data_IF_205661933761
#
_entry.id   IF_205661933761
#
_cell.length_a   1.000
_cell.length_b   1.000
_cell.length_c   1.000
_cell.angle_alpha   90.00
_cell.angle_beta   90.00
_cell.angle_gamma   90.00
#
_symmetry.space_group_name_H-M   'P 1'
#
loop_
_entity.id
_entity.type
_entity.pdbx_description
1 polymer ?
#
# COMPACT_ATOMS: atom_id res chain seq x y z
N UNK A 1 16.81 -17.41 23.68
CA UNK A 1 16.01 -16.77 23.54
C UNK A 1 15.07 -16.97 22.53
N UNK A 2 14.13 -17.34 23.09
CA UNK A 2 12.38 -17.83 21.98
C UNK A 2 11.81 -16.55 21.92
N UNK A 3 12.22 -16.14 20.54
CA UNK A 3 11.61 -14.99 20.13
C UNK A 3 10.88 -15.59 18.85
N UNK A 4 10.19 -16.38 18.67
CA UNK A 4 9.68 -16.58 17.61
C UNK A 4 8.40 -15.31 17.77
N UNK A 5 8.91 -14.45 17.22
CA UNK A 5 7.33 -13.35 16.53
C UNK A 5 6.33 -14.44 15.55
N UNK A 6 6.06 -15.56 15.66
CA UNK A 6 5.28 -16.50 15.26
C UNK A 6 3.90 -15.76 14.64
N UNK A 7 3.94 -15.50 13.01
CA UNK A 7 3.38 -14.90 12.79
C UNK A 7 1.60 -15.56 12.40
N UNK A 8 1.36 -15.92 13.79
CA UNK A 8 -0.03 -17.22 13.87
C UNK A 8 -1.03 -16.72 13.59
N UNK A 9 -1.49 -15.00 13.78
CA UNK A 9 -2.60 -14.14 13.34
C UNK A 9 -2.84 -13.91 12.04
N UNK A 10 -1.68 -14.33 11.05
CA UNK A 10 -1.70 -14.67 9.83
C UNK A 10 -2.51 -16.15 9.63
N UNK A 11 -3.91 -15.74 9.09
CA UNK A 11 -4.29 -17.24 8.65
C UNK A 11 -3.62 -17.69 7.68
N UNK A 12 -3.43 -17.11 6.80
CA UNK A 12 -3.02 -17.70 5.44
C UNK A 12 -1.38 -18.31 5.15
N UNK A 13 -1.40 -19.46 5.55
CA UNK A 13 0.08 -20.57 5.44
C UNK A 13 1.20 -19.83 4.30
N UNK A 14 0.55 -19.51 3.38
CA UNK A 14 1.66 -19.12 2.13
C UNK A 14 2.10 -17.54 2.64
N UNK A 15 0.93 -16.63 3.07
CA UNK A 15 1.34 -15.45 3.17
C UNK A 15 2.32 -15.69 4.46
N UNK A 16 2.34 -16.28 5.42
CA UNK A 16 2.08 -16.28 6.58
C UNK A 16 4.51 -16.88 6.46
N UNK A 17 4.31 -17.77 5.64
CA UNK A 17 5.50 -18.48 5.46
C UNK A 17 6.03 -17.07 4.39
N UNK A 18 6.13 -16.20 3.35
CA UNK A 18 6.41 -15.48 2.86
C UNK A 18 6.81 -14.34 3.56
N UNK A 19 6.00 -13.86 4.17
CA UNK A 19 6.42 -12.62 5.43
C UNK A 19 7.38 -13.03 6.19
N UNK A 20 7.20 -14.30 6.84
CA UNK A 20 8.78 -14.66 7.62
C UNK A 20 9.60 -14.89 6.90
N UNK A 21 10.05 -15.21 5.76
CA UNK A 21 11.31 -15.77 4.62
C UNK A 21 11.31 -14.15 4.43
N UNK A 22 10.58 -13.12 4.00
CA UNK A 22 10.72 -12.09 3.57
C UNK A 22 11.70 -11.16 4.57
N UNK A 23 10.87 -10.96 6.24
CA UNK A 23 12.02 -10.76 7.41
C UNK A 23 13.38 -11.35 7.84
N UNK A 24 13.34 -12.89 7.59
CA UNK A 24 14.63 -13.31 7.48
C UNK A 24 15.95 -12.84 6.62
N UNK A 25 15.10 -12.27 5.21
CA UNK A 25 15.90 -11.93 4.14
C UNK A 25 16.50 -10.20 4.21
N UNK A 26 15.71 -9.64 4.74
CA UNK A 26 15.58 -8.29 5.61
C UNK A 26 16.64 -8.20 6.48
N UNK A 27 17.23 -8.91 7.58
CA UNK A 27 17.38 -9.41 8.74
C UNK A 27 19.06 -9.55 7.98
N UNK A 28 19.25 -10.34 7.01
CA UNK A 28 20.86 -10.66 6.28
C UNK A 28 20.91 -9.76 5.91
N UNK A 29 20.22 -8.77 5.03
CA UNK A 29 20.26 -7.26 4.25
C UNK A 29 21.53 -6.50 5.54
N UNK A 30 20.91 -6.29 5.95
CA UNK A 30 20.72 -5.95 7.40
C UNK A 30 22.28 -5.65 7.89
N UNK A 31 22.58 -6.92 8.26
CA UNK A 31 24.15 -7.40 8.72
C UNK A 31 24.97 -7.52 7.72
N UNK A 32 24.20 -7.70 6.36
CA UNK A 32 25.49 -7.81 5.33
C UNK A 32 25.94 -6.67 4.98
N UNK A 33 24.86 -5.27 5.19
CA UNK A 33 25.07 -3.82 4.83
C UNK A 33 26.04 -3.38 5.82
N UNK A 34 26.72 -3.44 7.01
CA UNK A 34 27.37 -3.31 8.01
C UNK A 34 28.86 -3.64 7.48
N UNK A 35 29.16 -4.76 6.23
CA UNK A 35 30.34 -5.41 6.54
C UNK A 35 31.23 -4.87 5.02
N UNK A 36 30.98 -2.94 5.17
CA UNK A 36 31.80 -2.45 4.51
C UNK A 36 31.89 -2.65 2.80
N UNK A 37 30.30 -3.07 2.47
CA UNK A 37 30.21 -3.42 1.05
C UNK A 37 29.88 -1.72 -0.03
N UNK A 38 30.60 -2.18 -1.04
CA UNK A 38 30.46 -0.84 -1.72
C UNK A 38 29.16 -1.06 -2.27
N UNK A 39 28.42 -2.14 -2.28
CA UNK A 39 26.47 -1.92 -2.48
C UNK A 39 25.72 -1.76 -1.45
N UNK A 40 26.19 -0.74 -0.73
CA UNK A 40 25.49 -0.60 0.64
C UNK A 40 23.95 0.02 0.05
N UNK A 41 24.35 1.05 -0.73
CA UNK A 41 23.04 1.58 -1.25
C UNK A 41 22.31 1.00 -2.22
N UNK A 42 22.30 -0.30 -2.42
CA UNK A 42 21.63 -1.02 -3.17
C UNK A 42 20.76 -2.18 -2.01
N UNK A 43 21.52 -2.31 -1.35
CA UNK A 43 21.16 -3.13 -0.11
C UNK A 43 19.95 -2.32 0.74
N UNK A 44 20.05 -0.84 1.37
CA UNK A 44 19.50 -0.01 1.52
C UNK A 44 18.08 0.11 0.32
N UNK A 45 18.42 0.48 -0.65
CA UNK A 45 17.34 0.40 -1.82
C UNK A 45 16.43 -1.42 -1.55
N UNK A 46 16.44 -2.23 -1.30
CA UNK A 46 16.04 -3.46 -1.24
C UNK A 46 15.29 -3.46 0.06
N UNK A 47 15.65 -3.13 1.01
CA UNK A 47 15.59 -3.37 2.58
C UNK A 47 14.35 -2.29 2.47
N UNK A 48 14.45 -0.75 1.49
CA UNK A 48 13.33 0.07 1.70
C UNK A 48 12.28 -0.63 1.04
N UNK A 49 12.20 -1.57 -0.23
CA UNK A 49 11.49 -1.80 -1.07
C UNK A 49 10.47 -3.30 0.06
N UNK A 50 11.52 -3.75 0.33
CA UNK A 50 10.92 -5.09 0.98
C UNK A 50 9.96 -4.33 2.45
N UNK A 51 10.64 -3.18 3.24
CA UNK A 51 9.91 -2.96 4.44
C UNK A 51 8.20 -2.48 3.86
N UNK A 52 8.59 -2.03 2.55
CA UNK A 52 7.25 -0.98 2.04
C UNK A 52 6.22 -2.54 1.81
N UNK A 53 6.96 -3.54 1.15
CA UNK A 53 5.88 -4.72 0.36
C UNK A 53 5.46 -5.66 1.62
N UNK A 54 6.22 -6.07 2.99
CA UNK A 54 5.91 -7.03 4.04
C UNK A 54 4.64 -5.24 4.67
N UNK A 55 4.35 -4.28 5.07
CA UNK A 55 3.82 -3.57 5.47
C UNK A 55 2.06 -3.21 4.64
N UNK A 56 2.62 -3.37 3.92
CA UNK A 56 1.32 -3.62 2.54
C UNK A 56 0.60 -4.95 2.82
N UNK A 57 0.96 -5.93 2.67
CA UNK A 57 0.99 -7.51 2.38
C UNK A 57 0.40 -7.48 4.49
N UNK A 58 0.65 -6.72 5.37
CA UNK A 58 0.18 -7.21 6.99
C UNK A 58 -1.26 -5.97 7.05
N UNK A 59 -1.33 -5.06 6.46
CA UNK A 59 -2.28 -3.87 6.28
C UNK A 59 -3.50 -4.40 5.69
N UNK A 60 -3.12 -5.20 4.35
CA UNK A 60 -4.24 -5.94 3.65
C UNK A 60 -4.66 -7.15 4.08
N UNK A 61 -3.69 -8.09 4.61
CA UNK A 61 -4.41 -9.11 5.75
C UNK A 61 -5.06 -8.73 6.65
N UNK A 62 -5.01 -7.67 7.44
CA UNK A 62 -5.08 -7.06 8.73
C UNK A 62 -6.74 -6.81 7.97
N UNK A 63 -7.00 -5.83 7.23
CA UNK A 63 -8.36 -5.64 6.78
C UNK A 63 -8.76 -6.86 6.65
N UNK A 64 -8.51 -7.47 5.84
CA UNK A 64 -9.39 -9.13 5.44
C UNK A 64 -9.71 -9.74 6.67
N UNK A 65 -8.75 -10.31 8.22
CA UNK A 65 -9.42 -10.62 9.14
C UNK A 65 -10.38 -9.81 9.82
N UNK A 66 -10.08 -8.10 9.77
CA UNK A 66 -11.56 -7.48 9.87
C UNK A 66 -12.69 -6.96 9.77
N UNK A 67 -12.40 -7.70 8.25
CA UNK A 67 -14.26 -7.46 7.23
C UNK A 67 -13.92 -6.40 6.77
N UNK A 68 -12.62 -5.40 6.75
CA UNK A 68 -13.03 -4.16 6.51
C UNK A 68 -13.08 -3.85 5.14
N UNK A 69 -14.03 -3.57 4.77
CA UNK A 69 -14.57 -3.49 2.85
C UNK A 69 -13.69 -1.69 2.27
N UNK A 70 -13.34 -1.83 1.17
CA UNK A 70 -12.89 -0.94 0.28
C UNK A 70 -14.23 -0.81 -0.96
N UNK A 71 -15.33 0.91 -0.65
CA UNK A 71 -16.39 0.78 -1.90
C UNK A 71 -15.30 0.81 -3.16
N UNK A 72 -15.80 0.16 -4.62
CA UNK A 72 -15.37 0.84 -5.50
C UNK A 72 -16.75 0.96 -6.71
N UNK A 73 -16.81 2.11 -6.56
CA UNK A 73 -17.93 3.19 -7.47
C UNK A 73 -18.28 2.27 -9.03
N UNK A 74 -18.87 1.58 -9.24
CA UNK A 74 -18.60 1.65 -10.53
C UNK A 74 -20.23 2.21 -11.60
N UNK A 75 -19.45 2.65 -12.51
CA UNK A 75 -20.62 3.26 -13.55
C UNK A 75 -21.20 2.31 -14.33
N UNK A 76 -22.37 1.51 -14.27
CA UNK A 76 -22.72 0.34 -15.70
C UNK A 76 -23.95 1.00 -16.40
N UNK A 77 -24.25 0.46 -17.59
CA UNK A 77 -24.91 0.94 -18.38
C UNK A 77 -25.03 1.92 -19.06
N UNK A 78 -24.01 2.47 -19.94
CA UNK A 78 -23.71 4.16 -20.07
C UNK A 78 -24.90 4.01 -20.90
N UNK A 79 -26.10 4.77 -21.58
CA UNK A 79 -26.70 4.89 -22.55
C UNK A 79 -26.37 6.55 -23.32
N UNK A 80 -26.02 6.96 -24.29
CA UNK A 80 -26.12 7.77 -24.40
C UNK A 80 -27.24 8.80 -24.99
N UNK A 81 -28.03 9.91 -24.21
CA UNK A 81 -28.65 10.43 -24.40
C UNK A 81 -28.99 11.75 -25.84
N UNK A 82 -30.28 11.26 -26.62
CA UNK A 82 -30.05 12.04 -27.91
C UNK A 82 -30.17 13.56 -27.52
N UNK A 83 -29.99 14.20 -28.25
CA UNK A 83 -30.12 16.22 -28.41
C UNK A 83 -31.41 16.78 -27.92
N UNK A 84 -32.11 15.85 -28.16
CA UNK A 84 -34.14 15.78 -27.81
C UNK A 84 -34.40 15.80 -26.39
N UNK A 85 -33.02 15.64 -25.37
CA UNK A 85 -33.65 16.11 -23.94
C UNK A 85 -34.28 17.24 -23.40
N UNK A 86 -35.36 17.65 -22.70
CA UNK A 86 -35.42 18.99 -22.46
C UNK A 86 -34.99 19.45 -21.06
N UNK A 87 -33.70 19.14 -21.18
CA UNK A 87 -32.82 20.03 -19.72
C UNK A 87 -32.37 21.39 -20.03
N UNK A 88 -32.79 22.52 -19.80
CA UNK A 88 -32.84 24.04 -19.52
C UNK A 88 -30.89 23.43 -19.21
N UNK A 89 -29.82 23.21 -19.83
CA UNK A 89 -28.64 23.02 -19.71
C UNK A 89 -28.27 23.86 -20.52
N UNK A 90 -27.37 25.03 -20.05
CA UNK A 90 -26.57 26.33 -20.68
C UNK A 90 -25.99 26.13 -22.06
N UNK A 91 -26.96 26.19 -23.42
CA UNK A 91 -25.87 26.10 -24.45
C UNK A 91 -24.50 25.85 -24.69
N UNK A 92 -23.78 27.22 -24.18
CA UNK A 92 -22.88 27.43 -24.24
C UNK A 92 -21.40 26.28 -23.96
N UNK A 93 -21.91 25.65 -22.86
CA UNK A 93 -21.25 24.35 -22.37
C UNK A 93 -21.18 23.17 -23.00
N UNK A 94 -22.02 23.07 -23.90
CA UNK A 94 -22.82 21.85 -24.71
C UNK A 94 -22.36 21.63 -25.92
N UNK A 95 -21.76 22.21 -26.31
CA UNK A 95 -21.57 22.67 -28.02
C UNK A 95 -20.71 20.92 -28.44
N UNK A 96 -19.72 20.11 -27.44
CA UNK A 96 -19.86 18.79 -27.78
C UNK A 96 -19.72 18.21 -26.25
N UNK A 97 -20.51 18.26 -25.71
CA UNK A 97 -20.47 17.37 -24.33
C UNK A 97 -21.58 16.16 -25.39
N UNK A 98 -21.54 14.91 -24.26
CA UNK A 98 -22.47 13.47 -24.26
C UNK A 98 -23.41 13.53 -23.26
N UNK A 99 -24.16 13.55 -22.63
CA UNK A 99 -24.79 13.35 -21.80
C UNK A 99 -25.09 11.48 -21.32
N UNK A 100 -24.83 11.39 -20.42
CA UNK A 100 -24.58 9.83 -20.21
C UNK A 100 -25.30 9.22 -19.10
N UNK A 101 -26.36 8.73 -18.81
CA UNK A 101 -27.33 8.08 -17.76
C UNK A 101 -26.37 6.76 -17.58
N UNK A 102 -26.26 6.29 -16.33
CA UNK A 102 -25.68 5.45 -15.83
C UNK A 102 -25.91 4.97 -14.16
N UNK A 103 -25.98 3.53 -14.08
CA UNK A 103 -26.30 3.30 -12.64
C UNK A 103 -25.14 3.33 -11.63
N UNK A 104 -25.07 3.94 -10.93
CA UNK A 104 -23.88 4.05 -9.82
C UNK A 104 -24.44 2.58 -8.55
N UNK A 105 -23.60 1.80 -9.07
CA UNK A 105 -23.32 0.89 -7.94
C UNK A 105 -22.33 0.90 -7.41
N UNK A 106 -22.42 0.58 -6.00
CA UNK A 106 -21.25 0.44 -4.50
C UNK A 106 -21.17 -1.38 -4.78
N UNK A 107 -19.22 -1.70 -5.88
CA UNK A 107 -18.96 -3.30 -5.55
C UNK A 107 -17.97 -3.11 -4.21
N UNK A 108 -17.54 -4.60 -3.79
CA UNK A 108 -16.14 -4.36 -2.84
C UNK A 108 -15.42 -4.44 -3.92
N UNK A 109 -14.39 -3.49 -3.57
CA UNK A 109 -13.05 -3.58 -4.59
C UNK A 109 -12.03 -4.80 -4.36
N UNK A 110 -11.89 -5.62 -5.48
CA UNK A 110 -11.50 -6.77 -5.49
C UNK A 110 -9.18 -6.61 -5.13
N UNK A 111 -8.91 -7.67 -4.31
CA UNK A 111 -7.71 -7.23 -3.41
C UNK A 111 -6.77 -6.95 -4.44
N UNK A 112 -6.71 -7.23 -5.31
CA UNK A 112 -5.83 -6.90 -6.71
C UNK A 112 -5.69 -5.00 -7.11
N UNK A 113 -7.03 -4.55 -6.82
CA UNK A 113 -7.08 -3.03 -6.96
C UNK A 113 -6.90 -2.24 -5.68
N UNK A 114 -7.04 -2.52 -4.33
CA UNK A 114 -6.49 -2.53 -3.21
C UNK A 114 -5.24 -1.81 -3.74
N UNK A 115 -5.03 -0.47 -3.09
CA UNK A 115 -3.66 0.27 -3.30
C UNK A 115 -2.94 0.41 -1.71
N UNK A 116 -1.57 1.09 -1.82
CA UNK A 116 -1.14 0.74 -0.34
C UNK A 116 -2.05 2.54 0.36
N UNK A 117 -1.75 2.86 -0.97
CA UNK A 117 -2.71 4.80 -0.54
C UNK A 117 -4.26 4.43 0.08
N UNK A 118 -4.68 3.61 -0.62
CA UNK A 118 -6.30 2.81 0.01
C UNK A 118 -5.91 2.13 1.12
N UNK A 119 -4.51 1.58 1.86
CA UNK A 119 -4.73 1.19 2.94
C UNK A 119 -4.36 1.89 4.43
N UNK A 120 -3.50 2.98 3.63
CA UNK A 120 -3.02 4.29 4.76
C UNK A 120 -4.25 5.29 4.90
N UNK A 121 -5.27 5.47 3.79
CA UNK A 121 -6.25 6.33 4.11
C UNK A 121 -7.42 6.01 5.28
N UNK A 122 -7.39 4.19 4.77
CA UNK A 122 -8.50 3.66 5.62
C UNK A 122 -8.19 3.01 7.14
N UNK A 123 -6.63 2.81 7.33
CA UNK A 123 -6.27 2.17 8.79
C UNK A 123 -5.09 3.21 9.08
N UNK A 124 -5.51 4.84 8.44
CA UNK A 124 -4.77 5.86 9.48
C UNK A 124 -4.88 6.24 10.65
N UNK A 125 -6.19 5.94 11.11
CA UNK A 125 -6.26 6.49 12.61
C UNK A 125 -5.91 5.14 13.49
N UNK A 126 -6.45 3.88 13.01
CA UNK A 126 -5.74 2.56 13.87
C UNK A 126 -4.08 2.69 13.77
N UNK A 127 -3.41 2.94 12.84
CA UNK A 127 -1.65 3.23 12.82
C UNK A 127 -1.81 3.97 13.66
N UNK A 128 -2.34 5.21 13.68
CA UNK A 128 -2.05 6.66 14.32
C UNK A 128 -1.39 7.61 13.66
N UNK A 129 -1.35 8.68 14.12
CA UNK A 129 -0.76 10.06 12.93
C UNK A 129 0.70 9.89 12.98
N UNK A 130 1.65 9.04 13.35
CA UNK A 130 2.73 9.26 13.32
C UNK A 130 3.24 8.35 12.85
N UNK A 131 3.14 6.34 13.04
CA UNK A 131 2.94 5.71 12.41
C UNK A 131 2.72 6.14 10.97
N UNK A 132 1.59 6.18 10.72
CA UNK A 132 1.14 6.87 9.25
C UNK A 132 1.75 7.38 8.36
N UNK A 133 2.45 9.01 9.24
CA UNK A 133 3.22 9.82 8.26
C UNK A 133 4.44 8.80 7.39
N UNK A 134 5.20 7.99 8.67
CA UNK A 134 6.21 7.47 8.61
C UNK A 134 5.97 6.30 7.68
N UNK A 135 4.73 5.65 7.26
CA UNK A 135 4.76 4.95 6.59
C UNK A 135 4.36 5.51 5.11
N UNK A 136 3.32 6.87 4.95
CA UNK A 136 3.44 7.84 3.77
C UNK A 136 4.84 7.84 3.12
N UNK A 137 5.55 8.27 3.95
CA UNK A 137 6.83 8.28 3.58
C UNK A 137 7.91 7.20 2.41
N UNK A 138 7.48 6.12 3.67
CA UNK A 138 7.96 4.98 3.16
C UNK A 138 7.44 4.54 1.48
N UNK A 139 6.21 4.50 1.49
CA UNK A 139 5.52 4.99 0.44
C UNK A 139 6.00 5.41 -0.83
N UNK A 140 6.12 7.02 -0.78
CA UNK A 140 6.88 7.80 -1.64
C UNK A 140 8.03 7.61 -1.81
N UNK A 141 9.31 7.08 -1.22
CA UNK A 141 10.31 6.52 -1.23
C UNK A 141 9.64 5.13 -2.03
N UNK A 142 9.16 4.14 -1.72
CA UNK A 142 9.37 3.26 -2.67
C UNK A 142 8.61 3.44 -4.31
N UNK A 143 8.10 4.03 -4.44
CA UNK A 143 7.06 4.44 -5.62
C UNK A 143 8.49 5.55 -6.10
N UNK A 144 9.18 6.49 -5.71
CA UNK A 144 10.07 6.87 -6.82
C UNK A 144 11.50 5.90 -7.03
N UNK A 145 11.76 5.05 -6.06
CA UNK A 145 12.74 3.71 -6.55
C UNK A 145 11.78 2.78 -7.68
N UNK A 146 10.80 2.80 -7.76
CA UNK A 146 10.06 2.07 -8.79
C UNK A 146 10.02 2.36 -10.08
N UNK A 147 9.79 4.02 -9.73
CA UNK A 147 9.36 4.97 -11.12
C UNK A 147 10.61 5.40 -11.72
N UNK A 148 12.12 5.88 -11.03
CA UNK A 148 12.53 6.55 -11.15
C UNK A 148 14.08 6.41 -12.03
N UNK A 149 14.69 6.28 -12.48
CA UNK A 149 16.12 6.13 -13.68
C UNK A 149 17.13 6.94 -12.84
N UNK A 150 16.82 8.11 -11.75
CA UNK A 150 17.81 8.50 -11.20
C UNK A 150 17.85 8.25 -10.03
N UNK A 151 19.10 7.19 -9.28
CA UNK A 151 18.88 6.37 -7.72
C UNK A 151 19.21 7.44 -7.12
N UNK A 152 18.47 7.57 -6.20
CA UNK A 152 18.28 8.53 -4.98
C UNK A 152 19.06 7.58 -3.96
N UNK A 153 20.06 8.75 -3.45
CA UNK A 153 20.83 7.99 -2.06
C UNK A 153 19.49 8.36 -0.92
N UNK A 154 19.72 6.57 -0.47
CA UNK A 154 18.73 6.44 1.08
C UNK A 154 19.87 6.96 2.03
N UNK A 155 19.69 7.44 2.95
CA UNK A 155 19.95 7.47 4.33
C UNK A 155 20.06 6.11 4.86
N UNK A 156 20.53 5.66 5.72
CA UNK A 156 20.81 4.80 6.91
C UNK A 156 19.66 5.18 8.14
N UNK A 157 19.28 6.21 8.57
CA UNK A 157 18.58 6.58 8.83
C UNK A 157 16.34 6.44 8.46
N UNK A 158 16.92 6.43 7.01
CA UNK A 158 15.70 6.26 6.37
C UNK A 158 15.49 4.39 6.33
N UNK A 159 16.34 4.08 6.22
CA UNK A 159 17.08 2.17 6.19
C UNK A 159 15.90 1.96 7.26
N UNK A 160 16.60 2.23 8.70
CA UNK A 160 16.39 1.56 9.89
C UNK A 160 14.92 2.38 10.26
N UNK A 161 14.74 3.36 9.88
CA UNK A 161 13.26 3.89 10.04
C UNK A 161 12.28 3.04 9.73
N UNK A 162 12.75 2.24 8.05
CA UNK A 162 11.43 1.55 7.74
C UNK A 162 11.08 0.24 8.53
N UNK A 163 12.71 -0.40 8.36
CA UNK A 163 12.26 -1.53 9.67
C UNK A 163 11.71 -1.45 10.61
N UNK A 164 12.00 -0.52 11.42
CA UNK A 164 11.70 -0.21 12.91
C UNK A 164 9.76 0.44 12.37
N UNK A 165 9.36 0.57 11.42
CA UNK A 165 7.86 0.90 10.68
C UNK A 165 7.27 -0.75 10.64
N UNK A 166 7.75 -1.51 10.33
CA UNK A 166 7.54 -3.43 10.11
C UNK A 166 7.24 -3.73 11.45
N UNK A 167 7.75 -2.99 12.32
CA UNK A 167 7.87 -3.98 13.69
C UNK A 167 6.42 -3.45 14.23
N UNK A 168 6.66 -2.02 14.53
CA UNK A 168 5.42 -1.18 15.02
C UNK A 168 4.17 -2.02 14.25
N UNK A 169 3.92 -2.12 12.99
CA UNK A 169 2.81 -2.78 12.41
C UNK A 169 2.43 -3.88 12.78
N UNK A 170 3.60 -5.01 13.06
CA UNK A 170 3.45 -6.29 13.64
C UNK A 170 3.02 -6.03 14.95
N UNK A 171 3.22 -5.22 15.66
CA UNK A 171 2.58 -5.23 16.69
C UNK A 171 1.24 -4.42 16.70
N UNK A 172 0.98 -3.87 16.10
CA UNK A 172 -0.27 -3.43 15.71
C UNK A 172 -1.58 -4.21 15.21
N UNK A 173 -0.97 -5.19 14.20
CA UNK A 173 -2.02 -6.06 13.21
C UNK A 173 -1.82 -7.33 14.23
N UNK A 174 -1.32 -7.41 15.05
CA UNK A 174 -1.66 -9.15 15.68
C UNK A 174 -2.17 -8.73 17.25
N UNK A 175 -2.64 -7.68 17.58
CA UNK A 175 -3.54 -7.18 18.32
C UNK A 175 -5.26 -7.45 17.52
#
# INVERSE_FOLDING_TARGET
MDNNANFDFVQDLSLRKNLVDSIKFLSFLWALRDSKNENSQEIDRTIMLYSASIIEALLLDFCKRKTIQFPEEKYAHEQTISKSFPAHIDDEKFTNGRIILAIKSEKKKPDNVITFENLLEKLGEFLGKRLTRDIYALKDTRNTLHLSKSRKIIEIKETEKSMNNVLKVIQKVSK
#
